data_IF_670366652681
#
_entry.id   IF_670366652681
#
_cell.length_a   1.000
_cell.length_b   1.000
_cell.length_c   1.000
_cell.angle_alpha   90.00
_cell.angle_beta   90.00
_cell.angle_gamma   90.00
#
_symmetry.space_group_name_H-M   'P 1'
#
loop_
_entity.id
_entity.type
_entity.pdbx_description
1 polymer ?
#
# COMPACT_ATOMS: atom_id res chain seq x y z
N UNK A 1 -22.31 17.65 53.03
CA UNK A 1 -23.23 17.47 51.66
C UNK A 1 -22.29 17.86 50.98
N UNK A 2 -21.54 18.80 51.13
CA UNK A 2 -20.20 19.26 49.88
C UNK A 2 -19.76 18.56 49.70
N UNK A 3 -18.67 17.69 50.44
CA UNK A 3 -17.61 16.50 49.89
C UNK A 3 -18.16 15.75 49.33
N UNK A 4 -19.11 15.05 49.19
CA UNK A 4 -19.75 13.90 48.31
C UNK A 4 -19.52 14.35 47.08
N UNK A 5 -20.02 15.88 47.25
CA UNK A 5 -20.37 16.11 45.21
C UNK A 5 -19.09 16.70 44.97
N UNK A 6 -18.16 16.69 45.64
CA UNK A 6 -16.87 17.10 44.57
C UNK A 6 -15.82 15.63 44.67
N UNK A 7 -16.11 14.72 45.20
CA UNK A 7 -15.17 13.76 44.60
C UNK A 7 -16.80 13.03 43.84
N UNK A 8 -17.55 12.91 43.73
CA UNK A 8 -18.71 12.78 42.16
C UNK A 8 -18.18 13.56 40.99
N UNK A 9 -17.78 15.06 41.28
CA UNK A 9 -17.36 15.47 39.81
C UNK A 9 -15.79 15.37 39.59
N UNK A 10 -14.81 14.67 40.41
CA UNK A 10 -13.96 14.51 39.96
C UNK A 10 -13.90 13.15 39.37
N UNK A 11 -14.43 12.24 39.79
CA UNK A 11 -15.01 10.44 39.26
C UNK A 11 -15.50 10.63 37.84
N UNK A 12 -16.84 11.51 37.84
CA UNK A 12 -17.17 12.08 36.10
C UNK A 12 -16.11 12.79 35.03
N UNK A 13 -14.78 13.52 36.00
CA UNK A 13 -14.15 14.02 34.91
C UNK A 13 -13.04 13.39 34.42
N UNK A 14 -13.20 11.76 35.17
CA UNK A 14 -11.84 10.69 34.57
C UNK A 14 -13.08 9.74 34.07
N UNK A 15 -13.83 9.42 33.95
CA UNK A 15 -15.24 8.58 33.13
C UNK A 15 -14.96 9.36 32.28
N UNK A 16 -14.60 11.03 31.94
CA UNK A 16 -15.46 11.64 30.53
C UNK A 16 -13.77 11.80 29.78
N UNK A 17 -12.91 11.63 30.39
CA UNK A 17 -11.49 11.17 30.20
C UNK A 17 -10.73 9.97 29.39
N UNK A 18 -11.43 9.02 29.27
CA UNK A 18 -11.05 8.22 28.40
C UNK A 18 -12.18 7.64 27.64
N UNK A 19 -12.37 7.74 26.50
CA UNK A 19 -12.68 7.40 25.52
C UNK A 19 -12.33 8.11 24.37
N UNK A 20 -11.20 8.39 23.83
CA UNK A 20 -10.60 8.68 22.41
C UNK A 20 -10.48 7.02 22.10
N UNK A 21 -11.63 6.30 21.40
CA UNK A 21 -11.10 5.71 20.75
C UNK A 21 -10.53 5.73 19.53
N UNK A 22 -9.35 5.28 19.93
CA UNK A 22 -8.30 4.59 18.77
C UNK A 22 -9.19 3.49 17.92
N UNK A 23 -10.33 4.21 17.16
CA UNK A 23 -10.62 3.58 15.71
C UNK A 23 -9.08 3.91 15.13
N UNK A 24 -8.38 3.11 15.02
CA UNK A 24 -7.27 2.37 14.54
C UNK A 24 -8.13 1.56 14.01
N UNK A 25 -8.85 1.99 12.39
CA UNK A 25 -9.00 1.15 11.75
C UNK A 25 -8.25 0.41 11.42
N UNK A 26 -8.81 -1.23 11.75
CA UNK A 26 -7.83 -2.28 12.03
C UNK A 26 -8.09 -2.88 9.99
N UNK A 27 -7.04 -1.82 10.06
CA UNK A 27 -6.89 -1.49 8.37
C UNK A 27 -6.34 -3.04 7.38
N UNK A 28 -7.01 -3.37 7.02
CA UNK A 28 -7.02 -4.82 6.62
C UNK A 28 -5.77 -4.78 6.03
N UNK A 29 -4.87 -5.63 6.29
CA UNK A 29 -3.69 -5.76 6.03
C UNK A 29 -4.41 -7.72 5.82
N UNK A 30 -4.27 -7.56 4.15
CA UNK A 30 -4.74 -9.17 3.60
C UNK A 30 -3.31 -9.87 3.77
N UNK A 31 -3.56 -11.19 4.73
CA UNK A 31 -2.47 -12.19 5.25
C UNK A 31 -1.73 -12.59 3.89
N UNK A 32 -0.82 -12.35 4.77
CA UNK A 32 0.55 -12.64 3.28
C UNK A 32 0.75 -13.76 2.29
N UNK A 33 -0.21 -14.71 3.14
CA UNK A 33 -0.43 -15.79 1.86
C UNK A 33 -1.16 -15.46 0.79
N UNK A 34 -1.90 -14.42 0.72
CA UNK A 34 -2.47 -14.18 -0.36
C UNK A 34 -1.48 -13.06 -1.74
N UNK A 35 -0.35 -12.71 -0.97
CA UNK A 35 0.45 -11.90 -1.75
C UNK A 35 1.63 -12.13 -2.00
N UNK A 36 1.78 -13.15 -3.18
CA UNK A 36 3.63 -13.42 -3.81
C UNK A 36 4.31 -12.26 -4.31
N UNK A 37 5.57 -12.61 -4.26
CA UNK A 37 6.57 -11.26 -5.29
C UNK A 37 6.26 -10.47 -6.48
N UNK A 38 4.90 -11.42 -6.50
CA UNK A 38 4.37 -10.53 -8.25
C UNK A 38 3.66 -9.60 -8.08
N UNK A 39 3.81 -9.35 -6.76
CA UNK A 39 2.39 -7.93 -5.95
C UNK A 39 3.58 -6.65 -6.41
N UNK A 40 5.03 -6.56 -6.47
CA UNK A 40 5.45 -5.16 -6.35
C UNK A 40 4.82 -4.56 -7.72
N UNK A 41 5.02 -3.62 -7.90
CA UNK A 41 4.33 -2.58 -8.69
C UNK A 41 6.09 -2.74 -10.02
N UNK A 42 5.68 -2.87 -11.11
CA UNK A 42 6.28 -2.99 -12.01
C UNK A 42 7.43 -1.32 -12.05
N UNK A 43 8.33 -1.68 -12.75
CA UNK A 43 9.46 -0.45 -12.08
C UNK A 43 9.75 0.13 -13.83
N UNK A 44 8.91 1.69 -13.80
CA UNK A 44 9.50 2.27 -15.49
C UNK A 44 9.24 3.08 -14.92
N UNK A 45 9.10 4.48 -15.79
CA UNK A 45 9.33 5.74 -15.61
C UNK A 45 7.78 6.22 -16.23
N UNK A 46 6.88 6.04 -15.64
CA UNK A 46 5.50 5.86 -15.93
C UNK A 46 4.97 7.77 -16.56
N UNK A 47 5.85 8.35 -15.91
CA UNK A 47 5.57 10.14 -16.70
C UNK A 47 5.86 10.70 -17.64
N UNK A 48 7.06 9.76 -18.26
CA UNK A 48 7.72 9.22 -19.11
C UNK A 48 9.48 9.51 -18.60
N UNK A 49 10.18 8.88 -20.01
CA UNK A 49 11.91 8.65 -19.56
C UNK A 49 12.32 9.85 -19.78
N UNK A 50 11.52 10.79 -20.71
CA UNK A 50 12.21 12.33 -21.18
C UNK A 50 11.66 13.20 -20.03
N UNK A 51 10.70 13.21 -19.49
CA UNK A 51 10.22 14.00 -18.42
C UNK A 51 11.17 13.81 -17.22
N UNK A 52 11.50 12.57 -16.52
CA UNK A 52 12.35 12.16 -15.31
C UNK A 52 13.27 12.39 -15.64
N UNK A 53 14.30 12.54 -17.12
CA UNK A 53 15.42 12.67 -17.59
C UNK A 53 15.44 14.24 -17.40
N UNK A 54 14.28 15.35 -17.95
CA UNK A 54 14.09 16.81 -18.11
C UNK A 54 14.07 17.39 -16.38
N UNK A 55 13.59 16.45 -15.07
CA UNK A 55 13.64 16.72 -14.10
C UNK A 55 14.87 16.56 -13.20
N UNK A 56 15.82 15.58 -13.80
CA UNK A 56 16.37 15.28 -13.05
C UNK A 56 17.85 16.58 -13.42
N UNK A 57 18.25 16.73 -14.77
CA UNK A 57 18.51 17.86 -14.91
C UNK A 57 18.47 19.39 -14.95
N UNK A 58 17.19 19.81 -14.51
CA UNK A 58 16.12 21.04 -13.55
C UNK A 58 17.24 21.11 -12.43
N UNK A 59 17.27 19.88 -11.94
CA UNK A 59 17.87 20.34 -10.54
C UNK A 59 17.40 18.46 -9.87
N UNK A 60 18.94 18.08 -10.13
CA UNK A 60 19.61 17.20 -9.53
C UNK A 60 19.06 16.98 -8.20
N UNK A 61 19.07 17.35 -7.11
CA UNK A 61 19.58 17.48 -5.57
C UNK A 61 17.63 17.27 -5.60
N UNK A 62 16.87 17.94 -6.18
CA UNK A 62 15.28 17.90 -5.89
C UNK A 62 14.68 16.48 -6.33
N UNK A 63 15.38 16.26 -7.14
CA UNK A 63 15.15 15.09 -7.97
C UNK A 63 15.51 13.80 -7.24
N UNK A 64 17.00 13.77 -6.67
CA UNK A 64 17.27 12.54 -6.03
C UNK A 64 16.45 12.50 -4.54
N UNK A 65 16.20 13.63 -3.59
CA UNK A 65 15.55 14.04 -2.83
C UNK A 65 13.99 12.94 -3.21
N UNK A 66 13.33 13.60 -4.36
CA UNK A 66 12.18 12.86 -4.39
C UNK A 66 12.32 11.18 -4.41
N UNK A 67 13.26 10.38 -5.59
CA UNK A 67 13.83 9.45 -5.81
C UNK A 67 14.08 8.63 -4.07
N UNK A 68 13.93 9.48 -3.20
CA UNK A 68 14.53 8.96 -2.21
C UNK A 68 13.61 8.73 -0.86
N UNK A 69 12.25 9.91 -1.13
CA UNK A 69 11.64 9.99 0.59
C UNK A 69 9.94 10.41 -0.78
N UNK A 70 9.81 10.06 -1.42
CA UNK A 70 8.57 9.89 -1.92
C UNK A 70 8.25 8.69 -2.91
N UNK A 71 7.58 7.86 -2.17
CA UNK A 71 7.08 6.56 -2.84
C UNK A 71 6.68 6.42 -4.27
N UNK A 72 5.34 6.60 -4.59
CA UNK A 72 5.45 7.41 -5.98
C UNK A 72 5.90 7.77 -6.90
N UNK A 73 7.12 8.29 -6.36
CA UNK A 73 8.11 9.11 -7.53
C UNK A 73 9.36 8.04 -7.61
N UNK A 74 9.18 7.55 -6.35
CA UNK A 74 10.72 6.56 -6.47
C UNK A 74 10.40 5.36 -6.59
N UNK A 75 8.80 4.48 -7.28
CA UNK A 75 9.27 3.30 -7.15
C UNK A 75 7.97 3.36 -8.65
N UNK A 76 7.46 4.28 -9.05
CA UNK A 76 6.34 4.03 -10.32
C UNK A 76 6.67 5.22 -11.05
N UNK A 77 6.69 6.33 -10.72
CA UNK A 77 6.87 7.65 -11.53
C UNK A 77 8.07 7.88 -12.53
N UNK A 78 9.15 7.67 -12.06
CA UNK A 78 10.58 7.74 -12.31
C UNK A 78 11.54 6.70 -12.09
N UNK A 79 10.90 5.78 -11.56
CA UNK A 79 11.32 4.42 -10.88
C UNK A 79 12.56 4.06 -11.83
N UNK A 80 13.21 4.20 -13.10
CA UNK A 80 13.96 3.88 -13.94
C UNK A 80 15.30 4.84 -13.68
N UNK A 81 14.51 5.84 -14.43
CA UNK A 81 15.93 7.31 -13.94
C UNK A 81 15.83 7.37 -12.23
N UNK A 82 15.38 7.15 -11.20
CA UNK A 82 16.14 6.82 -9.68
C UNK A 82 16.83 5.93 -9.64
N UNK A 83 17.68 5.20 -10.69
CA UNK A 83 18.03 3.68 -10.45
C UNK A 83 17.09 2.40 -10.47
N UNK A 84 16.53 1.87 -11.64
CA UNK A 84 16.10 0.54 -11.29
C UNK A 84 16.35 -0.46 -10.33
N UNK A 85 17.21 -0.51 -10.57
CA UNK A 85 18.01 -1.92 -10.01
C UNK A 85 18.21 -1.24 -8.15
N UNK A 86 18.17 -0.42 -7.97
CA UNK A 86 17.97 0.21 -6.52
C UNK A 86 16.50 0.37 -6.03
N UNK A 87 15.71 0.06 -6.59
CA UNK A 87 14.47 -0.39 -6.21
C UNK A 87 13.77 -0.54 -5.45
N UNK A 88 14.51 -1.76 -5.05
CA UNK A 88 14.55 -2.86 -3.27
C UNK A 88 14.98 -1.95 -2.54
N UNK A 89 15.77 -1.25 -2.41
CA UNK A 89 16.50 -0.73 -1.38
C UNK A 89 15.70 0.90 -0.53
N UNK A 90 15.24 1.13 -2.07
CA UNK A 90 14.23 2.49 -1.60
C UNK A 90 13.11 1.96 -0.90
N UNK A 91 12.78 0.99 -1.61
CA UNK A 91 11.39 0.46 -0.92
C UNK A 91 11.48 0.34 0.40
N UNK A 92 12.40 -0.69 0.21
CA UNK A 92 12.63 -0.86 2.46
C UNK A 92 12.90 -0.02 3.12
N UNK A 93 13.88 1.36 2.76
CA UNK A 93 13.59 2.46 2.84
C UNK A 93 12.54 3.14 3.20
N UNK A 94 11.56 3.19 2.11
CA UNK A 94 9.89 3.95 2.61
C UNK A 94 9.48 3.51 3.23
N UNK A 95 9.07 2.18 3.69
CA UNK A 95 8.73 0.81 4.01
C UNK A 95 9.11 0.20 5.41
N UNK A 96 10.50 0.91 6.19
CA UNK A 96 10.89 0.56 6.90
C UNK A 96 10.08 0.28 8.46
N UNK A 97 8.96 1.07 8.35
CA UNK A 97 8.46 0.54 9.39
C UNK A 97 6.63 -0.30 8.63
N UNK A 98 6.97 -0.87 7.63
CA UNK A 98 5.89 -1.62 7.34
C UNK A 98 4.67 -0.67 6.91
N UNK A 99 3.63 -1.00 7.90
CA UNK A 99 2.38 -1.07 7.91
C UNK A 99 2.10 0.64 8.54
N UNK A 100 3.08 0.89 9.18
CA UNK A 100 2.47 2.12 10.05
C UNK A 100 3.60 3.27 9.20
N UNK A 101 4.18 3.03 8.27
CA UNK A 101 5.17 3.87 7.70
C UNK A 101 4.53 5.15 7.45
N UNK A 102 4.92 6.36 7.39
CA UNK A 102 3.92 7.91 6.79
C UNK A 102 4.16 7.50 5.25
N UNK A 103 4.15 5.97 4.10
CA UNK A 103 4.18 6.22 3.00
C UNK A 103 3.21 5.07 2.58
N UNK A 104 2.85 3.98 3.95
CA UNK A 104 1.53 3.05 4.16
C UNK A 104 0.36 3.80 4.03
N UNK A 105 -0.49 4.41 2.84
CA UNK A 105 -1.70 4.41 3.31
C UNK A 105 -2.20 5.03 2.03
N UNK A 106 -3.68 4.10 1.75
CA UNK A 106 -4.61 4.60 0.87
C UNK A 106 -5.04 5.67 0.36
N UNK A 107 -4.71 5.73 -0.93
CA UNK A 107 -5.28 8.08 -1.41
C UNK A 107 -7.23 7.76 -1.49
N UNK A 108 -7.64 6.36 -1.39
CA UNK A 108 -9.09 5.98 -1.31
C UNK A 108 -9.45 6.12 -0.32
N UNK A 109 -11.05 5.87 0.04
CA UNK A 109 -11.17 5.25 1.32
C UNK A 109 -11.18 4.03 1.58
N UNK A 110 -11.34 3.64 2.43
CA UNK A 110 -11.31 1.97 3.16
C UNK A 110 -12.09 1.28 2.01
N UNK A 111 -13.39 1.74 2.07
CA UNK A 111 -14.67 0.72 1.35
C UNK A 111 -14.14 0.77 -0.80
N UNK A 112 -13.67 2.17 -1.09
CA UNK A 112 -13.19 1.59 -1.89
C UNK A 112 -11.92 1.05 -2.58
N UNK A 113 -11.13 0.92 -1.77
CA UNK A 113 -9.73 -0.14 -1.88
C UNK A 113 -10.25 -1.35 -1.42
N UNK A 114 -11.35 -1.84 -0.80
CA UNK A 114 -12.17 -3.22 -0.60
C UNK A 114 -12.87 -3.70 -1.80
N UNK A 115 -13.61 -2.85 -2.46
CA UNK A 115 -14.33 -2.78 -3.61
C UNK A 115 -12.89 -3.04 -4.76
N UNK A 116 -12.19 -2.64 -5.03
CA UNK A 116 -10.73 -2.43 -6.12
C UNK A 116 -10.45 -3.79 -5.27
N UNK A 117 -9.76 -4.13 -4.52
CA UNK A 117 -9.05 -5.87 -4.07
C UNK A 117 -9.81 -6.60 -4.55
N UNK A 118 -11.24 -6.42 -4.14
CA UNK A 118 -12.11 -7.56 -4.12
C UNK A 118 -13.20 -7.99 -5.59
N UNK A 119 -12.62 -6.62 -6.91
CA UNK A 119 -13.12 -6.67 -7.76
C UNK A 119 -14.17 -6.42 -8.59
N UNK A 120 -14.73 -6.09 -7.17
CA UNK A 120 -16.63 -5.63 -7.39
C UNK A 120 -16.75 -4.76 -7.52
N UNK A 121 -18.55 -4.64 -8.06
CA UNK A 121 -18.73 -3.20 -8.87
C UNK A 121 -18.37 -2.86 -10.22
N UNK A 122 -17.47 -1.36 -9.92
CA UNK A 122 -16.79 -0.81 -11.44
C UNK A 122 -15.70 -1.82 -11.44
N UNK A 123 -15.05 -2.36 -10.67
CA UNK A 123 -14.13 -3.31 -10.82
C UNK A 123 -14.40 -4.67 -11.48
N UNK A 124 -15.17 -5.21 -11.34
CA UNK A 124 -15.07 -6.79 -11.63
C UNK A 124 -14.58 -7.07 -12.99
N UNK A 125 -14.61 -5.83 -14.17
CA UNK A 125 -14.30 -6.26 -15.49
C UNK A 125 -13.04 -5.29 -15.70
N UNK A 126 -12.31 -4.75 -14.53
CA UNK A 126 -11.34 -4.40 -14.47
C UNK A 126 -9.96 -5.15 -14.87
N UNK A 127 -9.07 -4.33 -15.55
CA UNK A 127 -7.63 -5.30 -15.53
C UNK A 127 -6.69 -4.79 -14.35
N UNK A 128 -7.29 -4.33 -13.77
CA UNK A 128 -6.38 -3.10 -12.40
C UNK A 128 -6.90 -3.92 -11.23
N UNK A 129 -5.75 -4.48 -10.91
CA UNK A 129 -5.00 -5.21 -9.77
C UNK A 129 -4.53 -5.12 -8.77
N UNK A 130 -4.20 -5.57 -7.51
CA UNK A 130 -3.07 -5.25 -6.94
C UNK A 130 -1.86 -5.90 -7.32
N UNK A 131 -2.04 -6.35 -8.54
CA UNK A 131 -0.65 -7.52 -8.53
C UNK A 131 -0.60 -7.54 -10.44
N UNK A 132 0.44 -7.99 -10.49
CA UNK A 132 0.50 -8.10 -12.07
C UNK A 132 0.96 -6.60 -13.07
N UNK A 133 0.61 -6.70 -14.15
CA UNK A 133 1.25 -5.50 -15.14
C UNK A 133 0.64 -3.98 -14.30
N UNK A 134 -0.45 -4.23 -13.37
CA UNK A 134 -1.29 -2.94 -13.52
C UNK A 134 -0.73 -2.69 -11.99
N UNK A 135 -0.38 -3.11 -11.52
CA UNK A 135 0.12 -3.34 -9.95
C UNK A 135 0.91 -1.65 -9.43
N UNK A 136 1.47 -1.22 -10.66
CA UNK A 136 1.82 0.05 -10.56
C UNK A 136 0.42 1.46 -10.19
N UNK A 137 -0.42 1.21 -10.74
CA UNK A 137 -1.99 1.58 -10.63
C UNK A 137 -2.63 1.76 -9.05
N UNK A 138 -2.50 0.05 -8.51
CA UNK A 138 -2.77 -0.22 -7.51
C UNK A 138 -1.89 0.49 -6.09
N UNK A 139 -0.54 0.57 -6.50
CA UNK A 139 0.24 1.32 -5.66
C UNK A 139 0.29 2.86 -4.78
N UNK A 140 -0.62 3.10 -6.21
CA UNK A 140 -1.00 4.67 -6.49
C UNK A 140 -2.54 4.83 -5.76
N UNK A 141 -3.11 3.85 -5.71
CA UNK A 141 -4.47 4.27 -5.62
C UNK A 141 -4.52 3.64 -4.02
N UNK A 142 -4.70 2.48 -3.64
CA UNK A 142 -4.54 1.58 -2.26
C UNK A 142 -3.63 0.48 -1.70
N UNK A 143 -2.36 1.75 -2.02
CA UNK A 143 -0.98 1.19 -1.16
C UNK A 143 -1.32 0.21 -0.23
N UNK A 144 -1.84 0.51 1.00
CA UNK A 144 -2.38 -0.20 1.89
C UNK A 144 -2.82 -1.55 1.85
N UNK A 145 -4.09 -1.04 1.16
CA UNK A 145 -4.83 -2.00 1.01
C UNK A 145 -4.54 -3.81 0.30
N UNK A 146 -3.53 -3.25 -0.58
CA UNK A 146 -2.84 -4.24 -1.71
C UNK A 146 -1.58 -4.78 -0.93
N UNK A 147 -1.34 -4.61 0.41
CA UNK A 147 -0.32 -4.99 0.78
C UNK A 147 1.24 -4.58 0.29
N UNK A 148 1.31 -3.13 -0.49
CA UNK A 148 2.68 -2.95 -0.98
C UNK A 148 3.15 -2.34 -0.15
N UNK A 149 3.62 -2.42 1.16
CA UNK A 149 3.98 -1.92 2.63
C UNK A 149 4.42 -2.64 2.85
N UNK A 150 4.58 -4.16 2.89
CA UNK A 150 5.48 -5.11 3.63
C UNK A 150 6.97 -5.14 3.03
N UNK A 151 7.39 -5.06 4.30
CA UNK A 151 9.17 -5.52 4.09
C UNK A 151 9.80 -6.38 3.22
N UNK A 152 9.46 -7.31 2.90
CA UNK A 152 9.61 -8.26 2.29
C UNK A 152 9.33 -8.67 1.04
N UNK A 153 8.55 -7.33 0.11
CA UNK A 153 7.63 -7.25 -0.52
C UNK A 153 9.15 -7.20 -2.02
N UNK A 154 9.90 -7.05 -2.06
CA UNK A 154 11.41 -7.51 -2.92
C UNK A 154 12.01 -8.78 -2.66
N UNK A 155 12.07 -9.39 -1.30
CA UNK A 155 12.28 -10.89 -1.27
C UNK A 155 12.14 -12.01 -2.01
N UNK A 156 12.67 -13.27 -2.41
CA UNK A 156 12.01 -14.06 -3.02
C UNK A 156 12.39 -15.11 -1.91
N UNK A 157 11.35 -16.24 -2.60
CA UNK A 157 11.55 -17.02 -0.81
C UNK A 157 12.72 -18.01 -0.86
N UNK A 158 13.36 -17.74 -1.92
CA UNK A 158 15.10 -18.21 -1.83
C UNK A 158 16.01 -17.31 -0.90
N UNK A 159 15.50 -16.11 -0.46
CA UNK A 159 16.48 -15.16 -0.14
C UNK A 159 16.95 -14.01 -0.68
N UNK A 160 16.45 -14.36 -2.02
CA UNK A 160 17.21 -13.49 -3.26
C UNK A 160 16.64 -12.68 -3.40
N UNK A 161 16.76 -11.06 -3.83
CA UNK A 161 16.19 -9.80 -4.21
C UNK A 161 16.00 -9.70 -5.47
N UNK A 162 14.24 -10.19 -5.30
CA UNK A 162 13.27 -9.75 -6.67
C UNK A 162 13.82 -7.94 -7.05
N UNK A 163 13.93 -8.46 -8.51
CA UNK A 163 14.08 -7.46 -9.47
C UNK A 163 13.07 -6.67 -10.21
N UNK A 164 12.39 -5.40 -9.64
CA UNK A 164 10.60 -4.86 -10.35
C UNK A 164 11.27 -5.21 -12.13
N UNK A 165 10.60 -5.65 -12.87
CA UNK A 165 10.51 -5.50 -13.85
C UNK A 165 10.22 -4.47 -14.84
N UNK A 166 10.41 -4.29 -15.94
CA UNK A 166 10.24 -2.85 -16.56
C UNK A 166 8.44 -3.14 -16.38
N UNK A 167 7.57 -1.98 -16.75
CA UNK A 167 6.56 -1.78 -16.77
C UNK A 167 6.36 -2.34 -18.71
N UNK A 168 4.73 -2.72 -18.90
CA UNK A 168 5.18 -2.96 -20.08
C UNK A 168 5.94 -4.24 -20.98
N UNK A 169 6.46 -5.24 -19.72
CA UNK A 169 7.20 -6.20 -20.24
C UNK A 169 6.28 -7.35 -19.58
N UNK A 170 5.26 -7.27 -18.42
CA UNK A 170 4.59 -8.58 -18.17
C UNK A 170 3.11 -8.49 -19.19
N UNK A 171 3.12 -10.33 -19.26
CA UNK A 171 1.78 -10.65 -19.64
C UNK A 171 1.09 -10.19 -18.71
N UNK A 172 -0.23 -9.87 -19.29
CA UNK A 172 -1.53 -9.54 -17.97
C UNK A 172 -1.79 -11.13 -17.99
N UNK A 173 -1.50 -11.56 -16.80
CA UNK A 173 -1.46 -12.26 -16.06
C UNK A 173 -2.84 -11.93 -15.20
N UNK A 174 -4.67 -12.72 -15.86
CA UNK A 174 -5.49 -12.48 -14.50
C UNK A 174 -5.31 -12.85 -13.30
N UNK A 175 -4.44 -12.82 -12.14
CA UNK A 175 -4.94 -13.41 -10.97
C UNK A 175 -6.07 -12.67 -10.45
N UNK A 176 -6.50 -14.38 -10.43
CA UNK A 176 -7.86 -14.54 -9.34
C UNK A 176 -7.29 -14.54 -8.01
N UNK A 177 -7.54 -13.89 -7.17
CA UNK A 177 -6.95 -13.58 -5.59
C UNK A 177 -7.48 -15.07 -5.21
N UNK A 178 -8.70 -15.44 -5.74
CA UNK A 178 -9.52 -16.54 -4.90
C UNK A 178 -9.90 -17.43 -6.05
N UNK A 179 -8.76 -18.78 -5.93
CA UNK A 179 -8.75 -20.33 -6.33
C UNK A 179 -9.88 -20.81 -6.09
N UNK A 180 -11.21 -20.68 -5.11
CA UNK A 180 -12.42 -21.02 -5.13
C UNK A 180 -13.20 -19.96 -4.05
N UNK A 181 -14.61 -19.94 -4.30
CA UNK A 181 -15.65 -19.34 -4.22
C UNK A 181 -15.53 -18.94 -2.48
N UNK A 182 -14.46 -19.94 -1.24
CA UNK A 182 -14.84 -20.02 -0.11
C UNK A 182 -13.92 -19.37 -0.09
N UNK A 183 -12.79 -18.87 -0.46
CA UNK A 183 -11.61 -17.94 -0.15
C UNK A 183 -12.25 -16.27 -0.21
N UNK A 184 -12.99 -15.78 -1.05
CA UNK A 184 -13.87 -14.29 -1.26
C UNK A 184 -14.87 -14.84 -0.15
N UNK A 185 -15.56 -15.36 0.39
CA UNK A 185 -16.27 -15.52 1.24
C UNK A 185 -15.81 -15.45 3.17
N UNK A 186 -14.75 -15.76 3.00
CA UNK A 186 -14.12 -15.89 4.48
C UNK A 186 -13.20 -14.26 3.97
N UNK A 187 -12.76 -13.92 3.16
CA UNK A 187 -12.02 -12.52 3.32
C UNK A 187 -13.50 -11.26 3.55
N UNK A 188 -14.87 -11.33 2.99
CA UNK A 188 -16.26 -10.79 2.96
C UNK A 188 -16.20 -11.07 4.76
N UNK A 189 -16.40 -11.61 4.76
CA UNK A 189 -16.29 -12.10 6.82
C UNK A 189 -15.82 -11.57 7.23
N UNK A 190 -13.99 -11.70 7.03
CA UNK A 190 -13.34 -10.67 7.60
C UNK A 190 -13.55 -9.54 8.02
N UNK A 191 -13.28 -9.11 6.78
CA UNK A 191 -14.48 -7.94 6.36
C UNK A 191 -15.05 -6.86 7.24
N UNK A 192 -16.33 -8.09 7.49
CA UNK A 192 -17.39 -7.65 8.27
C UNK A 192 -17.18 -7.65 9.46
N UNK A 193 -16.14 -8.16 10.09
CA UNK A 193 -16.05 -8.63 11.76
C UNK A 193 -15.07 -7.59 12.12
N UNK A 194 -14.55 -6.59 11.10
CA UNK A 194 -13.98 -5.68 11.47
C UNK A 194 -14.28 -3.73 11.56
N UNK A 195 -16.04 -4.04 10.43
CA UNK A 195 -16.23 -2.40 10.76
C UNK A 195 -17.78 -2.99 11.39
#
# INVERSE_FOLDING_TARGET
MILITVIYLIFISKLFYCYVTDNETLLYSPSKKIFTVDTVPCCGDMIGETACKRLRKKNEFKFQNKCENEADFSLVQCCQTCGGDTAPLRHKKLFNEGSLSKHCFDRHSPKFCEKFLLHKDHWATSTWSCSGEYAHIAFRICRKTCSFCRRDAYDNKDGSVYKAKRCGALTPTKIRYFDDENNLEELEKEFDTIF
#
